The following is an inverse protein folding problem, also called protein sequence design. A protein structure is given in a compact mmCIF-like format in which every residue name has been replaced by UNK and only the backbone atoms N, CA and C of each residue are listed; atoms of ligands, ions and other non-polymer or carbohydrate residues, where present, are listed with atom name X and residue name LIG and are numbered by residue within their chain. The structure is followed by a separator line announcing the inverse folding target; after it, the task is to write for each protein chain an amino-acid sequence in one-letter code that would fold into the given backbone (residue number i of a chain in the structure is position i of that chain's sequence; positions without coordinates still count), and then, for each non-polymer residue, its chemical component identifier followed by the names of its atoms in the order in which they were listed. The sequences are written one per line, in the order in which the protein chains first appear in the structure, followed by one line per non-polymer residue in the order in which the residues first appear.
data_IF_249727693017
#
_entry.id   IF_249727693017
#
_cell.length_a   1.000
_cell.length_b   1.000
_cell.length_c   1.000
_cell.angle_alpha   90.00
_cell.angle_beta   90.00
_cell.angle_gamma   90.00
#
_symmetry.space_group_name_H-M   'P 1'
#
loop_
_entity.id
_entity.type
_entity.pdbx_description
1 polymer ?
#
# COMPACT_ATOMS: atom_id res chain seq x y z
N UNK A 1 27.17 0.31 29.97
CA UNK A 1 25.95 1.43 29.98
C UNK A 1 24.40 1.18 30.72
N UNK A 2 24.34 1.79 31.52
CA UNK A 2 22.42 1.67 31.85
C UNK A 2 21.74 1.24 31.22
N UNK A 3 20.74 -0.02 30.96
CA UNK A 3 19.73 0.11 30.09
C UNK A 3 18.68 0.74 30.01
N UNK A 4 18.52 1.14 31.48
CA UNK A 4 17.42 1.80 31.68
C UNK A 4 17.32 3.05 32.11
N UNK A 5 18.23 3.63 31.28
CA UNK A 5 18.13 5.29 31.33
C UNK A 5 17.70 5.69 30.68
N UNK A 6 16.50 5.96 31.16
CA UNK A 6 15.55 6.85 30.32
C UNK A 6 16.24 8.27 28.93
N UNK A 7 17.08 9.08 29.66
CA UNK A 7 17.69 9.81 28.66
C UNK A 7 18.20 9.40 27.67
N UNK A 8 19.18 8.45 28.02
CA UNK A 8 20.03 7.66 26.93
C UNK A 8 19.24 7.50 25.83
N UNK A 9 17.68 6.40 26.35
CA UNK A 9 17.13 5.85 25.75
C UNK A 9 15.81 6.87 24.98
N UNK A 10 15.46 7.73 24.97
CA UNK A 10 15.01 9.33 24.10
C UNK A 10 15.96 9.42 23.36
N UNK A 11 17.46 10.15 23.54
CA UNK A 11 18.09 10.80 22.48
C UNK A 11 18.30 9.47 21.46
N UNK A 12 18.17 8.15 21.83
CA UNK A 12 18.18 7.03 20.97
C UNK A 12 17.49 6.76 19.80
N UNK A 13 15.92 7.38 20.59
CA UNK A 13 14.97 7.28 19.43
C UNK A 13 14.56 8.43 18.86
N UNK A 14 15.17 9.48 19.13
CA UNK A 14 15.03 10.92 18.56
C UNK A 14 16.08 11.15 17.31
N UNK A 15 17.26 10.13 18.04
CA UNK A 15 18.40 10.51 16.49
C UNK A 15 17.89 9.00 15.58
N UNK A 16 17.46 7.67 16.30
CA UNK A 16 16.69 7.02 15.04
C UNK A 16 16.09 7.67 13.87
N UNK A 17 14.49 8.66 14.91
CA UNK A 17 13.98 8.77 13.85
C UNK A 17 14.25 10.21 12.99
N UNK A 18 15.30 10.75 13.37
CA UNK A 18 16.00 11.79 12.65
C UNK A 18 16.55 11.41 11.53
N UNK A 19 17.41 10.18 11.57
CA UNK A 19 17.86 9.36 10.49
C UNK A 19 17.15 8.74 9.53
N UNK A 20 16.12 8.31 10.31
CA UNK A 20 14.84 7.49 9.23
C UNK A 20 14.29 8.82 8.67
N UNK A 21 14.13 9.98 8.58
CA UNK A 21 13.59 11.00 8.17
C UNK A 21 14.65 11.24 6.73
N UNK A 22 15.28 11.80 7.02
CA UNK A 22 16.47 12.15 6.07
C UNK A 22 17.09 10.66 5.28
N UNK A 23 16.62 9.31 5.26
CA UNK A 23 16.77 8.82 4.38
C UNK A 23 15.83 8.80 3.42
N UNK A 24 14.06 8.76 4.13
CA UNK A 24 13.03 9.42 3.17
C UNK A 24 13.23 10.17 2.58
N UNK A 25 13.76 11.52 2.52
CA UNK A 25 13.67 12.37 1.86
C UNK A 25 15.27 12.27 0.41
N UNK A 26 15.86 11.50 1.22
CA UNK A 26 17.01 10.75 0.26
C UNK A 26 16.24 9.89 -0.52
N UNK A 27 15.57 8.79 -0.60
CA UNK A 27 14.69 8.14 -0.99
C UNK A 27 13.89 8.80 -1.86
N UNK A 28 13.32 9.84 -1.79
CA UNK A 28 12.54 10.13 -2.70
C UNK A 28 13.49 11.13 -3.56
N UNK A 29 14.42 11.90 -3.37
CA UNK A 29 15.41 12.63 -4.27
C UNK A 29 15.66 11.86 -5.33
N UNK A 30 16.17 9.88 -4.66
CA UNK A 30 16.64 9.16 -5.67
C UNK A 30 15.69 8.50 -6.48
N UNK A 31 14.86 8.67 -6.49
CA UNK A 31 13.26 8.12 -7.25
C UNK A 31 13.07 8.87 -8.21
N UNK A 32 12.68 10.64 -7.99
CA UNK A 32 12.64 11.79 -8.74
C UNK A 32 13.57 11.88 -9.88
N UNK A 33 14.69 11.84 -9.30
CA UNK A 33 16.10 11.29 -10.27
C UNK A 33 16.34 10.34 -11.11
N UNK A 34 15.70 9.52 -10.72
CA UNK A 34 15.73 8.36 -11.82
C UNK A 34 14.35 8.51 -13.28
N UNK A 35 13.17 8.72 -12.31
CA UNK A 35 12.02 9.28 -13.34
C UNK A 35 12.85 10.29 -14.27
N UNK A 36 13.45 11.37 -13.58
CA UNK A 36 14.24 13.17 -14.52
C UNK A 36 14.80 11.94 -15.73
N UNK A 37 15.76 10.76 -15.37
CA UNK A 37 16.13 10.23 -16.45
C UNK A 37 15.87 9.50 -17.19
N UNK A 38 14.87 8.51 -17.19
CA UNK A 38 14.02 7.87 -17.47
C UNK A 38 12.17 7.72 -17.24
N UNK A 39 12.02 8.48 -17.51
CA UNK A 39 10.19 8.78 -17.28
C UNK A 39 9.44 8.23 -17.60
N UNK A 40 9.85 7.08 -18.94
CA UNK A 40 8.58 5.94 -19.00
C UNK A 40 9.01 4.53 -18.53
N UNK A 41 9.98 4.17 -18.04
CA UNK A 41 10.57 2.90 -17.56
C UNK A 41 9.82 3.05 -15.91
N UNK A 42 8.84 1.78 -16.26
CA UNK A 42 8.19 1.05 -14.96
C UNK A 42 9.21 0.86 -13.67
N UNK A 43 9.50 1.86 -12.95
CA UNK A 43 9.90 1.59 -11.86
C UNK A 43 9.46 2.03 -10.81
N UNK A 44 9.31 1.25 -9.48
CA UNK A 44 8.67 2.01 -8.28
C UNK A 44 9.24 3.38 -8.05
N UNK A 45 7.76 3.52 -8.22
CA UNK A 45 7.48 5.11 -8.18
C UNK A 45 6.93 5.88 -6.58
N UNK A 46 6.64 4.10 -6.04
CA UNK A 46 5.96 4.43 -4.65
C UNK A 46 6.44 5.37 -3.31
N UNK A 47 8.08 5.55 -3.72
CA UNK A 47 8.48 6.36 -2.58
C UNK A 47 8.14 7.92 -2.76
N UNK A 48 8.04 8.15 -3.70
CA UNK A 48 7.45 9.76 -4.40
C UNK A 48 6.53 10.20 -3.62
N UNK A 49 5.20 9.26 -3.47
CA UNK A 49 3.53 9.29 -2.79
C UNK A 49 3.71 9.25 -1.55
N UNK A 50 4.77 8.55 -0.96
CA UNK A 50 4.97 7.29 0.61
C UNK A 50 5.89 8.56 1.53
N UNK A 51 7.09 9.20 0.73
CA UNK A 51 8.45 9.98 1.58
C UNK A 51 8.17 11.49 1.34
N UNK A 52 7.25 12.37 0.82
CA UNK A 52 6.93 13.80 0.10
C UNK A 52 6.80 14.47 1.49
N UNK A 53 6.79 13.81 2.70
CA UNK A 53 6.45 14.64 4.20
C UNK A 53 7.66 14.30 5.23
N UNK A 54 8.61 13.46 4.14
CA UNK A 54 9.70 12.78 5.50
C UNK A 54 9.76 12.41 6.29
N UNK A 55 8.10 11.63 6.37
CA UNK A 55 7.80 10.46 7.67
C UNK A 55 7.30 9.07 7.00
N UNK A 56 7.78 8.32 7.32
CA UNK A 56 6.89 7.09 7.23
C UNK A 56 5.60 7.54 6.97
N UNK A 57 4.94 6.71 5.93
CA UNK A 57 3.80 6.58 5.27
C UNK A 57 2.60 7.30 6.04
N UNK A 58 1.81 8.07 6.01
CA UNK A 58 0.74 8.59 7.11
C UNK A 58 -0.14 9.27 6.01
N UNK A 59 -1.24 8.64 5.20
CA UNK A 59 -2.05 8.87 4.18
C UNK A 59 -2.57 10.14 4.61
N UNK A 60 -3.17 10.17 6.06
CA UNK A 60 -4.11 11.07 6.83
C UNK A 60 -3.48 12.57 6.69
N UNK A 61 -2.16 12.72 6.86
CA UNK A 61 -1.56 14.13 6.65
C UNK A 61 -0.93 14.23 5.17
N UNK A 62 -1.12 13.41 3.96
CA UNK A 62 -0.42 13.86 2.92
C UNK A 62 -1.18 15.04 2.65
N UNK A 63 0.14 15.95 1.57
CA UNK A 63 -0.32 16.58 0.58
C UNK A 63 -0.88 16.26 -0.64
N UNK A 64 -2.10 16.05 -0.27
CA UNK A 64 -2.71 15.27 -2.02
C UNK A 64 -2.77 16.58 -2.83
N UNK A 65 -2.83 17.51 -2.83
CA UNK A 65 -2.97 18.41 -4.03
C UNK A 65 -1.65 19.20 -4.53
N UNK A 66 -0.43 19.09 -3.97
CA UNK A 66 1.18 18.84 -3.73
C UNK A 66 1.26 17.38 -4.96
N UNK A 67 0.76 16.61 -4.75
CA UNK A 67 0.99 15.46 -5.02
C UNK A 67 0.25 15.50 -6.32
N UNK A 68 -0.92 15.79 -6.89
CA UNK A 68 -1.53 15.62 -7.60
C UNK A 68 -1.14 16.76 -8.52
N UNK A 69 -0.43 17.65 -8.19
CA UNK A 69 0.04 18.91 -9.39
C UNK A 69 1.69 18.27 -9.64
N UNK A 70 2.10 17.31 -9.03
CA UNK A 70 3.26 16.69 -9.44
C UNK A 70 3.30 15.76 -10.59
N UNK A 71 2.31 14.99 -9.99
CA UNK A 71 1.42 13.46 -11.05
C UNK A 71 1.27 14.17 -12.47
N UNK A 72 0.07 14.96 -12.15
CA UNK A 72 -0.20 16.13 -13.69
C UNK A 72 1.34 16.38 -14.46
N UNK A 73 2.36 16.87 -13.55
CA UNK A 73 3.42 17.29 -14.64
C UNK A 73 3.98 16.15 -14.73
N UNK A 74 4.25 14.90 -14.19
CA UNK A 74 4.93 14.13 -15.05
C UNK A 74 3.71 13.64 -16.23
N UNK A 75 3.05 13.30 -16.23
CA UNK A 75 2.20 12.99 -17.04
C UNK A 75 2.29 13.47 -18.97
N UNK A 76 2.88 15.21 -18.29
CA UNK A 76 2.94 15.43 -19.56
C UNK A 76 4.33 15.31 -20.05
N UNK A 77 4.65 14.45 -19.90
CA UNK A 77 6.67 13.84 -19.73
C UNK A 77 6.52 12.81 -20.10
N UNK A 78 5.41 12.27 -19.08
CA UNK A 78 5.83 10.69 -19.24
C UNK A 78 3.99 9.67 -19.57
N UNK A 79 3.37 10.17 -20.74
CA UNK A 79 2.37 9.75 -20.69
C UNK A 79 1.74 7.88 -20.35
N UNK A 80 3.03 7.24 -20.87
CA UNK A 80 3.06 5.90 -21.19
C UNK A 80 2.97 5.51 -19.94
N UNK A 81 3.46 6.01 -18.62
CA UNK A 81 3.84 5.50 -17.07
C UNK A 81 2.06 5.30 -16.73
N UNK A 82 1.63 4.37 -16.98
CA UNK A 82 0.71 3.73 -15.97
C UNK A 82 0.32 3.84 -14.40
N UNK A 83 1.64 3.62 -13.99
CA UNK A 83 1.70 3.79 -12.71
C UNK A 83 1.41 5.49 -12.05
N UNK A 84 1.85 6.50 -13.13
CA UNK A 84 1.53 7.85 -12.69
C UNK A 84 -0.11 8.09 -12.38
N UNK A 85 -0.74 7.34 -13.84
CA UNK A 85 -2.47 7.64 -13.13
C UNK A 85 -2.86 6.91 -12.40
N UNK A 86 -2.52 6.00 -11.57
CA UNK A 86 -3.00 5.49 -10.45
C UNK A 86 -2.74 6.07 -9.32
N UNK A 87 -1.53 6.43 -9.10
CA UNK A 87 -1.24 7.71 -7.92
C UNK A 87 -2.06 8.75 -8.24
N UNK A 88 -2.42 9.21 -9.26
CA UNK A 88 -2.62 10.74 -9.68
C UNK A 88 -4.09 10.44 -9.20
N UNK A 89 -5.23 9.07 -9.79
CA UNK A 89 -6.37 8.67 -9.15
C UNK A 89 -6.53 8.49 -7.74
N UNK A 90 -5.23 7.98 -6.98
CA UNK A 90 -5.72 7.64 -5.66
C UNK A 90 -5.60 8.99 -4.82
N UNK A 91 -4.96 9.76 -5.09
CA UNK A 91 -5.20 11.14 -4.80
C UNK A 91 -5.92 12.56 -5.21
N UNK A 92 -6.15 11.99 -6.35
CA UNK A 92 -7.44 12.93 -6.90
C UNK A 92 -9.08 12.30 -5.70
N UNK A 93 -8.87 10.82 -5.56
CA UNK A 93 -10.24 10.45 -5.03
C UNK A 93 -10.04 10.67 -3.49
N UNK A 94 -8.96 11.05 -2.89
CA UNK A 94 -8.92 11.25 -1.57
C UNK A 94 -9.13 12.76 -1.26
N UNK A 95 -8.47 14.01 -2.25
CA UNK A 95 -8.75 15.16 -2.00
C UNK A 95 -10.64 15.75 -2.79
N UNK A 96 -11.40 14.40 -3.09
CA UNK A 96 -12.46 14.88 -2.88
C UNK A 96 -12.50 14.76 -4.55
N UNK A 97 -11.88 15.42 -5.52
CA UNK A 97 -11.39 15.19 -6.95
C UNK A 97 -12.46 14.76 -8.00
N UNK A 98 -13.73 13.42 -7.93
CA UNK A 98 -14.17 12.72 -8.26
C UNK A 98 -14.68 12.85 -9.70
N UNK A 99 -14.73 14.20 -10.48
CA UNK A 99 -15.51 13.73 -11.38
C UNK A 99 -13.86 14.20 -12.43
N UNK A 100 -12.82 14.59 -11.47
CA UNK A 100 -11.66 15.13 -12.20
C UNK A 100 -10.79 13.23 -12.30
N UNK A 101 -11.15 12.56 -11.55
CA UNK A 101 -10.62 11.18 -11.38
C UNK A 101 -11.05 10.67 -12.59
N UNK A 102 -13.09 11.14 -12.69
CA UNK A 102 -13.33 10.01 -13.83
C UNK A 102 -12.24 10.18 -15.01
N UNK A 103 -12.33 11.70 -15.11
CA UNK A 103 -11.60 12.04 -16.82
C UNK A 103 -10.22 11.26 -16.66
N UNK A 104 -9.52 11.73 -15.69
CA UNK A 104 -8.14 10.90 -15.44
C UNK A 104 -8.17 9.02 -16.09
N UNK A 105 -9.34 8.54 -15.52
CA UNK A 105 -9.21 7.37 -15.86
C UNK A 105 -9.77 6.77 -16.66
N UNK A 106 -10.78 7.60 -17.76
CA UNK A 106 -10.79 7.60 -19.27
C UNK A 106 -9.81 8.01 -19.89
N UNK A 107 -9.04 8.62 -19.84
CA UNK A 107 -7.69 9.00 -20.25
C UNK A 107 -6.36 8.25 -20.11
N UNK A 108 -6.70 7.02 -19.02
CA UNK A 108 -5.75 5.64 -18.93
C UNK A 108 -6.54 4.68 -19.65
N UNK A 109 -7.59 4.43 -19.94
CA UNK A 109 -7.91 3.64 -20.79
C UNK A 109 -7.42 3.86 -22.28
N UNK A 110 -7.53 5.00 -22.33
CA UNK A 110 -7.20 5.40 -24.25
C UNK A 110 -5.87 5.20 -24.40
N UNK A 111 -4.83 5.75 -23.27
CA UNK A 111 -3.38 5.99 -23.55
C UNK A 111 -2.70 4.32 -22.86
N UNK A 112 -3.11 4.20 -22.16
CA UNK A 112 -2.69 2.81 -21.16
C UNK A 112 -3.51 2.22 -20.69
N UNK A 113 -4.59 1.27 -20.97
CA UNK A 113 -5.02 0.27 -20.78
C UNK A 113 -4.48 -0.89 -19.93
N UNK A 114 -4.56 -0.70 -18.43
CA UNK A 114 -4.36 -1.47 -17.20
C UNK A 114 -5.05 -2.33 -16.45
N UNK A 115 -4.99 -3.60 -16.25
CA UNK A 115 -5.96 -4.20 -15.48
C UNK A 115 -6.78 -3.57 -14.28
N UNK A 116 -5.81 -2.45 -13.60
CA UNK A 116 -6.80 -1.78 -12.18
C UNK A 116 -7.52 -0.37 -12.62
N UNK A 117 -7.71 -0.82 -13.82
CA UNK A 117 -8.92 0.54 -14.13
C UNK A 117 -10.13 -0.34 -13.86
N UNK A 118 -10.43 -1.28 -13.91
CA UNK A 118 -11.44 -1.98 -13.95
C UNK A 118 -11.85 -1.78 -12.23
N UNK A 119 -10.89 -1.91 -11.12
CA UNK A 119 -11.10 -1.52 -10.06
C UNK A 119 -11.51 0.15 -9.74
N UNK A 120 -10.53 0.79 -10.11
CA UNK A 120 -10.59 2.30 -10.33
C UNK A 120 -12.31 2.90 -10.48
N UNK A 121 -13.02 2.63 -11.74
CA UNK A 121 -14.09 2.39 -12.30
C UNK A 121 -15.61 1.97 -10.69
N UNK A 122 -15.02 1.26 -10.35
CA UNK A 122 -15.64 0.74 -9.24
C UNK A 122 -15.38 1.71 -7.97
N UNK A 123 -14.21 1.64 -7.57
CA UNK A 123 -13.95 2.23 -6.29
C UNK A 123 -14.10 4.13 -6.30
N UNK A 124 -14.01 4.63 -7.79
CA UNK A 124 -14.90 6.24 -7.84
C UNK A 124 -16.29 5.84 -7.86
N UNK A 125 -17.11 4.91 -7.81
CA UNK A 125 -18.61 4.78 -8.15
C UNK A 125 -18.44 4.69 -6.40
N UNK A 126 -17.63 3.79 -5.53
CA UNK A 126 -17.61 3.45 -4.64
C UNK A 126 -18.19 5.17 -3.31
N UNK A 127 -16.98 5.86 -3.95
CA UNK A 127 -16.88 7.14 -3.47
C UNK A 127 -18.54 8.27 -3.38
N UNK A 128 -19.19 7.64 -4.47
CA UNK A 128 -20.46 8.12 -4.59
C UNK A 128 -21.40 7.87 -4.26
N UNK A 129 -21.41 6.54 -4.12
CA UNK A 129 -22.67 5.57 -3.72
C UNK A 129 -22.50 5.12 -2.18
N UNK A 130 -21.36 4.52 -1.92
CA UNK A 130 -21.14 4.27 -0.60
C UNK A 130 -20.89 2.46 -1.22
N UNK A 131 -19.60 1.63 -0.23
CA UNK A 131 -20.00 0.42 -0.72
C UNK A 131 -20.79 -0.48 -0.60
N UNK A 132 -21.40 -0.56 0.15
CA UNK A 132 -22.72 -1.23 -0.08
C UNK A 132 -22.96 -1.48 -1.12
N UNK A 133 -23.78 -0.20 -1.77
CA UNK A 133 -24.18 -0.25 -3.38
C UNK A 133 -23.34 -0.65 -4.37
N UNK A 134 -21.84 -1.22 -3.85
CA UNK A 134 -20.93 -1.66 -5.10
C UNK A 134 -20.29 -2.99 -4.96
N UNK A 135 -20.38 -3.17 -3.63
CA UNK A 135 -20.27 -4.53 -3.27
C UNK A 135 -20.12 -5.69 -4.07
N UNK A 136 -21.34 -5.79 -4.51
CA UNK A 136 -21.62 -6.97 -5.56
C UNK A 136 -20.52 -6.94 -6.73
N UNK A 137 -20.19 -5.49 -6.99
CA UNK A 137 -19.41 -5.39 -8.14
C UNK A 137 -17.78 -5.67 -8.03
N UNK A 138 -17.53 -5.61 -6.88
CA UNK A 138 -15.76 -6.02 -6.62
C UNK A 138 -16.18 -7.38 -6.56
N UNK A 139 -16.84 -8.22 -5.99
CA UNK A 139 -16.94 -9.34 -5.63
C UNK A 139 -17.07 -10.36 -7.30
N UNK A 140 -17.53 -9.71 -8.18
CA UNK A 140 -17.74 -10.10 -9.43
C UNK A 140 -16.15 -9.28 -10.17
N UNK A 141 -15.79 -8.14 -9.87
CA UNK A 141 -14.43 -8.00 -9.82
C UNK A 141 -13.53 -9.14 -9.58
N UNK A 142 -13.31 -9.75 -8.72
CA UNK A 142 -12.37 -10.45 -7.98
C UNK A 142 -12.93 -12.06 -8.49
N UNK A 143 -13.83 -12.34 -8.63
CA UNK A 143 -14.27 -13.45 -9.36
C UNK A 143 -13.71 -13.44 -11.02
N UNK A 144 -13.79 -12.55 -11.26
CA UNK A 144 -13.29 -12.54 -13.18
C UNK A 144 -11.63 -12.29 -13.45
N UNK A 145 -11.28 -11.99 -12.06
CA UNK A 145 -9.82 -12.08 -11.83
C UNK A 145 -8.88 -12.28 -11.17
N UNK A 146 -9.39 -13.74 -10.90
CA UNK A 146 -8.94 -14.71 -9.54
C UNK A 146 -7.66 -14.79 -9.93
N UNK A 147 -6.99 -14.48 -10.79
CA UNK A 147 -5.38 -14.79 -11.10
C UNK A 147 -4.69 -13.68 -10.40
N UNK A 148 -5.36 -12.74 -11.06
CA UNK A 148 -4.26 -11.15 -10.71
C UNK A 148 -4.43 -10.16 -9.55
N UNK A 149 -2.73 -10.92 -8.64
CA UNK A 149 -3.10 -10.27 -7.45
C UNK A 149 -2.94 -9.07 -7.36
N UNK A 150 -2.82 -8.15 -7.98
CA UNK A 150 -3.15 -6.49 -8.46
C UNK A 150 -3.99 -6.37 -8.16
N UNK A 151 -5.20 -7.04 -8.70
CA UNK A 151 -6.67 -6.50 -8.23
C UNK A 151 -7.45 -7.58 -7.08
N UNK A 152 -6.87 -8.71 -6.90
CA UNK A 152 -6.86 -9.04 -5.48
C UNK A 152 -6.76 -8.19 -4.39
N UNK A 153 -5.73 -8.05 -4.68
CA UNK A 153 -5.05 -6.91 -3.13
C UNK A 153 -6.26 -5.62 -3.45
N UNK A 154 -6.46 -5.06 -4.57
CA UNK A 154 -7.13 -3.99 -4.16
C UNK A 154 -8.05 -4.03 -3.54
N UNK A 155 -8.80 -5.01 -3.74
CA UNK A 155 -10.55 -5.33 -3.36
C UNK A 155 -10.18 -5.98 -2.12
N UNK A 156 -9.24 -6.40 -1.46
CA UNK A 156 -8.72 -7.09 -0.16
C UNK A 156 -8.43 -6.09 0.56
N UNK A 157 -7.85 -4.98 0.19
CA UNK A 157 -8.20 -3.42 1.17
C UNK A 157 -9.21 -2.77 1.10
N UNK A 158 -10.29 -2.83 0.25
CA UNK A 158 -11.26 -2.45 0.09
C UNK A 158 -11.83 -3.02 1.36
N UNK A 159 -12.00 -3.71 1.79
CA UNK A 159 -13.13 -4.99 2.22
C UNK A 159 -12.55 -4.99 3.35
N UNK A 160 -11.28 -4.64 3.94
CA UNK A 160 -10.85 -4.94 5.05
C UNK A 160 -10.87 -3.48 5.45
N UNK A 161 -11.19 -2.05 4.80
CA UNK A 161 -11.32 -0.66 5.14
C UNK A 161 -12.30 -0.75 5.83
N UNK A 162 -13.84 -1.34 4.79
CA UNK A 162 -14.93 -1.46 4.97
C UNK A 162 -15.52 -2.53 6.28
N UNK A 163 -14.66 -3.14 7.00
CA UNK A 163 -14.76 -4.30 8.06
C UNK A 163 -15.11 -5.69 7.84
N UNK A 164 -14.87 -5.78 7.06
CA UNK A 164 -15.45 -6.85 5.92
C UNK A 164 -14.18 -8.27 6.34
N UNK A 165 -13.83 -8.06 7.63
CA UNK A 165 -12.92 -9.22 7.63
C UNK A 165 -13.26 -10.65 6.99
N UNK A 166 -14.22 -11.20 7.20
CA UNK A 166 -14.35 -12.49 7.03
C UNK A 166 -14.77 -12.61 5.34
N UNK A 167 -14.70 -11.93 4.53
CA UNK A 167 -14.60 -11.96 3.45
C UNK A 167 -13.33 -11.19 2.88
N UNK A 168 -12.28 -10.10 3.54
CA UNK A 168 -11.12 -9.81 3.36
C UNK A 168 -9.92 -10.63 3.34
N UNK A 169 -9.91 -12.13 4.28
CA UNK A 169 -8.71 -12.84 4.86
C UNK A 169 -9.00 -13.53 3.16
N UNK A 170 -10.14 -14.31 2.78
CA UNK A 170 -9.45 -15.21 1.72
C UNK A 170 -9.63 -14.90 0.51
N UNK A 171 -9.54 -13.26 0.33
CA UNK A 171 -9.14 -12.41 -1.08
C UNK A 171 -7.51 -12.12 -0.86
N UNK A 172 -7.12 -11.84 0.82
CA UNK A 172 -5.82 -11.62 0.79
C UNK A 172 -4.71 -13.15 0.28
N UNK A 173 -5.40 -14.16 0.87
CA UNK A 173 -4.78 -15.50 0.64
C UNK A 173 -5.04 -15.85 -0.72
N UNK A 174 -5.48 -15.45 -1.52
CA UNK A 174 -5.80 -15.69 -2.78
C UNK A 174 -4.54 -14.41 -3.27
N UNK A 175 -4.67 -13.27 -2.99
CA UNK A 175 -3.72 -12.09 -3.16
C UNK A 175 -2.11 -12.69 -3.06
N UNK A 176 -1.94 -13.55 -2.23
CA UNK A 176 -0.55 -13.80 -1.66
C UNK A 176 -0.38 -14.93 -2.79
N UNK A 177 -1.36 -15.98 -3.25
CA UNK A 177 -0.80 -17.54 -3.73
C UNK A 177 -0.77 -17.32 -5.25
N UNK A 178 -1.26 -15.79 -5.51
CA UNK A 178 -1.01 -15.33 -6.93
C UNK A 178 0.01 -14.57 -7.46
N UNK A 179 0.98 -14.23 -6.31
CA UNK A 179 2.36 -13.24 -6.11
C UNK A 179 2.97 -13.91 -6.52
N UNK A 180 3.78 -13.07 -7.52
CA UNK A 180 5.54 -14.13 -7.74
C UNK A 180 5.84 -13.77 -7.07
N UNK A 181 7.01 -14.70 -6.59
CA UNK A 181 8.49 -14.56 -5.95
C UNK A 181 9.56 -13.10 -6.22
N UNK A 182 10.26 -12.46 -4.97
CA UNK A 182 9.58 -12.24 -4.02
C UNK A 182 8.27 -12.06 -3.45
N UNK A 183 7.73 -12.56 -2.73
CA UNK A 183 6.35 -12.17 -2.50
C UNK A 183 6.42 -11.22 -1.15
N UNK A 184 5.44 -10.11 -1.38
CA UNK A 184 5.18 -9.06 -0.71
C UNK A 184 4.62 -10.03 0.93
N UNK A 185 5.01 -8.96 2.02
CA UNK A 185 4.53 -9.60 3.35
C UNK A 185 2.71 -9.10 4.01
N UNK A 186 2.59 -7.85 3.02
CA UNK A 186 1.16 -7.59 2.96
C UNK A 186 0.23 -8.64 3.57
N UNK A 187 0.24 -9.31 2.38
CA UNK A 187 -0.92 -10.38 3.03
C UNK A 187 -1.21 -10.93 3.76
N UNK A 188 -0.20 -11.47 4.23
CA UNK A 188 -0.18 -11.98 5.65
C UNK A 188 -0.33 -11.06 7.10
N UNK A 189 0.60 -9.72 6.98
CA UNK A 189 -0.15 -8.59 7.75
C UNK A 189 -1.48 -8.12 7.78
N UNK A 190 -1.79 -7.65 6.55
CA UNK A 190 -3.83 -7.56 6.73
C UNK A 190 -4.67 -8.70 7.28
N UNK A 191 -3.83 -10.15 6.53
CA UNK A 191 -5.00 -11.49 7.26
C UNK A 191 -4.61 -11.29 8.83
N UNK A 192 -3.56 -10.92 9.28
CA UNK A 192 -3.26 -10.90 10.97
C UNK A 192 -4.33 -9.51 11.50
N UNK A 193 -4.44 -8.68 11.20
CA UNK A 193 -5.15 -7.39 11.63
C UNK A 193 -6.84 -7.69 11.48
N UNK A 194 -7.19 -7.93 10.48
CA UNK A 194 -8.37 -8.29 10.15
C UNK A 194 -8.73 -9.38 11.71
N UNK A 195 -8.16 -10.39 11.70
CA UNK A 195 -7.85 -11.18 13.16
C UNK A 195 -7.93 -10.89 14.27
N UNK A 196 -7.06 -9.52 14.48
CA UNK A 196 -7.07 -8.96 15.58
C UNK A 196 -7.86 -8.23 16.03
N UNK A 197 -8.60 -7.41 15.02
CA UNK A 197 -10.30 -6.85 15.02
C UNK A 197 -11.26 -7.30 15.24
N UNK A 198 -11.21 -8.99 15.11
CA UNK A 198 -12.46 -9.63 15.32
C UNK A 198 -12.23 -10.18 16.18
N UNK A 199 -10.94 -9.99 16.91
CA UNK A 199 -10.53 -10.37 18.38
C UNK A 199 -10.22 -11.91 18.17
N UNK A 200 -9.70 -13.03 17.25
CA UNK A 200 -9.50 -14.02 16.71
C UNK A 200 -7.59 -13.73 16.93
N UNK A 201 -7.47 -13.88 17.90
CA UNK A 201 -5.93 -13.76 18.61
C UNK A 201 -4.83 -14.58 18.18
N UNK A 202 -6.07 -16.08 18.41
CA UNK A 202 -4.95 -17.34 18.12
C UNK A 202 -4.82 -17.44 16.32
N UNK A 203 -5.63 -17.12 14.98
CA UNK A 203 -5.21 -17.09 13.89
C UNK A 203 -4.81 -15.88 13.58
N UNK A 204 -4.56 -14.52 14.56
CA UNK A 204 -3.53 -13.44 14.28
C UNK A 204 -1.95 -13.75 14.26
N UNK A 205 -1.69 -14.79 15.52
CA UNK A 205 -0.63 -14.81 15.62
C UNK A 205 -0.01 -15.97 14.60
N UNK A 206 -1.04 -16.67 14.10
CA UNK A 206 -0.23 -17.87 13.20
C UNK A 206 -0.32 -16.99 11.75
N UNK A 207 -1.11 -15.95 11.21
CA UNK A 207 -0.52 -15.23 9.65
C UNK A 207 0.82 -14.45 10.31
N UNK A 208 0.91 -13.99 11.59
CA UNK A 208 2.07 -13.15 11.76
C UNK A 208 3.21 -14.30 11.76
N UNK A 209 3.03 -15.28 12.19
CA UNK A 209 4.21 -16.71 12.12
C UNK A 209 4.36 -16.71 10.69
N UNK A 210 3.49 -16.85 9.94
CA UNK A 210 3.51 -17.14 8.42
C UNK A 210 4.70 -15.83 7.81
N UNK A 211 3.93 -14.84 8.29
CA UNK A 211 5.18 -13.33 7.50
C UNK A 211 6.45 -13.49 8.04
N UNK A 212 6.62 -13.81 9.19
CA UNK A 212 8.21 -14.51 9.67
C UNK A 212 9.13 -14.90 9.08
N UNK A 213 8.03 -16.31 8.17
CA UNK A 213 8.79 -17.50 7.94
C UNK A 213 8.77 -17.06 6.14
N UNK A 214 7.85 -15.82 5.74
CA UNK A 214 8.02 -15.17 4.63
C UNK A 214 9.05 -14.29 4.15
N UNK A 215 9.61 -13.81 5.72
CA UNK A 215 10.95 -12.73 5.34
C UNK A 215 12.06 -13.18 5.26
N UNK A 216 12.09 -14.52 6.07
CA UNK A 216 13.10 -15.69 6.37
C UNK A 216 13.35 -16.24 5.10
N UNK A 217 12.18 -16.62 4.12
CA UNK A 217 12.62 -17.53 2.89
C UNK A 217 12.77 -16.29 1.34
N UNK A 218 11.05 -15.94 1.17
CA UNK A 218 11.87 -15.26 0.09
C UNK A 218 12.35 -13.80 0.03
N UNK A 219 12.62 -12.94 1.49
CA UNK A 219 13.63 -11.97 1.29
C UNK A 219 15.07 -12.25 2.08
N UNK A 220 15.62 -13.40 2.55
CA UNK A 220 16.56 -13.60 3.44
C UNK A 220 16.28 -13.13 4.99
N UNK A 221 15.71 -12.33 5.11
CA UNK A 221 15.93 -11.77 6.69
C UNK A 221 15.32 -12.87 7.65
N UNK A 222 16.52 -12.81 8.63
CA UNK A 222 16.34 -13.59 9.72
C UNK A 222 16.38 -12.77 10.98
N UNK A 223 16.99 -11.30 10.64
CA UNK A 223 16.83 -10.56 12.16
C UNK A 223 16.99 -9.32 11.68
N UNK A 224 16.47 -8.35 12.49
CA UNK A 224 16.66 -6.96 12.64
C UNK A 224 14.81 -6.23 12.63
N UNK A 225 14.92 -4.72 12.81
CA UNK A 225 13.32 -4.09 13.36
C UNK A 225 12.58 -4.38 13.04
N UNK A 226 12.34 -5.10 11.28
CA UNK A 226 10.72 -5.69 10.50
C UNK A 226 10.64 -7.30 11.32
N UNK A 227 11.80 -7.54 11.86
CA UNK A 227 11.65 -9.51 12.48
C UNK A 227 11.19 -8.95 14.05
N UNK A 228 12.20 -8.20 14.58
CA UNK A 228 11.72 -8.13 16.07
C UNK A 228 10.86 -7.33 15.99
N UNK A 229 9.99 -6.22 15.58
CA UNK A 229 8.95 -5.53 15.86
C UNK A 229 7.58 -7.38 15.45
N UNK A 230 7.57 -7.89 14.61
CA UNK A 230 6.60 -9.12 14.05
C UNK A 230 7.03 -10.15 15.66
N UNK A 231 7.80 -10.26 15.81
CA UNK A 231 7.86 -11.41 16.87
C UNK A 231 7.54 -10.34 18.50
N UNK A 232 7.35 -9.31 18.73
CA UNK A 232 6.88 -8.69 19.38
C UNK A 232 5.02 -8.40 19.31
N UNK A 233 4.74 -8.40 18.07
CA UNK A 233 3.33 -8.13 18.23
C UNK A 233 3.05 -9.66 18.30
N UNK A 234 3.73 -11.02 17.85
CA UNK A 234 3.30 -12.04 18.03
C UNK A 234 3.50 -12.42 19.49
N UNK A 235 4.27 -12.29 20.41
CA UNK A 235 4.49 -11.91 21.96
C UNK A 235 3.08 -11.30 22.78
N UNK A 236 2.57 -10.06 22.24
CA UNK A 236 1.64 -9.36 22.72
C UNK A 236 0.21 -9.96 22.19
N UNK A 237 0.30 -10.96 21.30
CA UNK A 237 -1.51 -11.61 21.27
C UNK A 237 -1.26 -12.88 22.14
N UNK A 238 -0.40 -13.32 22.48
CA UNK A 238 -0.04 -14.89 23.42
C UNK A 238 -0.22 -14.44 24.67
#
# INVERSE_FOLDING_TARGET
ADPTNYHAISLLGDFYGHRAECMYQKSVYYAKRAIDLHPNQKGDINNINNGNHGKRFDWDTANHQELIRYWYKLLKTAPENTRVYFYLLDNLIDDGRIEEAKTVLKESYQKNPDELNAFYEVFIKEKQVGFEAVKAEYEALAKANENSWRILFAIANVFSYNEYFKEAIPMWQKTFDCMPKPRYTDSFEAMAQCCVRMGDHESAVEYYKKELELLREDWGLKYGAEVDALEEKIRALQ
#
